data_IF_475219223378
#
_entry.id   IF_475219223378
#
_cell.length_a   1.000
_cell.length_b   1.000
_cell.length_c   1.000
_cell.angle_alpha   90.00
_cell.angle_beta   90.00
_cell.angle_gamma   90.00
#
_symmetry.space_group_name_H-M   'P 1'
#
loop_
_entity.id
_entity.type
_entity.pdbx_description
1 polymer ?
#
# COMPACT_ATOMS: atom_id res chain seq x y z
N UNK A 1 3.42 -7.34 16.85
CA UNK A 1 2.66 -8.04 16.07
C UNK A 1 3.79 -9.14 15.90
N UNK A 2 3.39 -10.65 15.98
CA UNK A 2 4.24 -11.87 15.57
C UNK A 2 3.95 -12.16 14.04
N UNK A 3 5.23 -12.26 13.13
CA UNK A 3 5.37 -12.93 12.17
C UNK A 3 5.15 -14.28 11.76
N UNK A 4 4.22 -14.61 11.34
CA UNK A 4 4.26 -16.09 10.72
C UNK A 4 5.12 -16.47 9.53
N UNK A 5 5.83 -17.30 9.87
CA UNK A 5 6.85 -17.44 8.45
C UNK A 5 6.99 -19.49 8.52
N UNK A 6 6.58 -19.62 7.00
CA UNK A 6 6.56 -21.32 6.98
C UNK A 6 7.57 -21.20 5.86
N UNK A 7 8.32 -22.33 6.29
CA UNK A 7 9.22 -22.61 5.43
C UNK A 7 9.80 -24.28 4.42
N UNK A 8 9.31 -24.34 3.72
CA UNK A 8 10.08 -24.99 2.28
C UNK A 8 10.31 -24.51 1.11
N UNK A 9 11.26 -24.66 0.45
CA UNK A 9 12.50 -24.16 -0.72
C UNK A 9 11.24 -22.70 -0.51
N UNK A 10 11.82 -21.88 0.55
CA UNK A 10 11.01 -20.94 1.75
C UNK A 10 10.27 -19.84 0.55
N UNK A 11 9.16 -19.77 0.06
CA UNK A 11 8.12 -19.08 0.13
C UNK A 11 8.34 -18.09 0.77
N UNK A 12 8.94 -16.88 0.84
CA UNK A 12 8.97 -15.79 2.17
C UNK A 12 7.74 -14.82 2.20
N UNK A 13 7.09 -14.35 2.99
CA UNK A 13 6.15 -13.05 3.05
C UNK A 13 6.36 -12.24 3.91
N UNK A 14 6.01 -11.47 3.17
CA UNK A 14 6.26 -10.08 4.21
C UNK A 14 4.65 -9.48 3.91
N UNK A 15 4.15 -8.94 5.38
CA UNK A 15 2.75 -8.36 5.91
C UNK A 15 3.21 -6.64 5.87
N UNK A 16 2.60 -5.97 5.59
CA UNK A 16 2.82 -4.62 6.93
C UNK A 16 1.46 -3.53 6.25
N UNK A 17 1.44 -2.51 6.98
CA UNK A 17 0.21 -1.61 6.79
C UNK A 17 0.68 -0.56 7.76
N UNK A 18 0.47 0.51 6.84
CA UNK A 18 0.40 1.88 7.53
C UNK A 18 -0.84 2.47 7.42
N UNK A 19 -1.53 3.19 7.96
CA UNK A 19 -2.67 4.38 8.33
C UNK A 19 -1.87 5.25 7.14
N UNK A 20 -3.07 5.85 6.25
CA UNK A 20 -2.93 6.65 5.21
C UNK A 20 -4.25 7.86 5.54
N UNK A 21 -4.79 7.88 6.58
CA UNK A 21 -5.65 8.85 6.21
C UNK A 21 -5.52 10.02 6.61
N UNK A 22 -5.75 11.35 5.55
CA UNK A 22 -5.34 12.49 5.47
C UNK A 22 -5.71 13.38 6.77
N UNK A 23 -4.74 14.63 6.99
CA UNK A 23 -5.25 15.22 7.82
C UNK A 23 -6.99 15.88 7.54
N UNK A 24 -7.29 16.33 8.65
CA UNK A 24 -8.88 17.39 8.36
C UNK A 24 -8.48 18.43 7.33
N UNK A 25 -10.02 18.36 6.90
CA UNK A 25 -10.23 19.45 5.86
C UNK A 25 -9.81 19.23 4.42
N UNK A 26 -9.54 17.40 4.21
CA UNK A 26 -9.18 17.31 2.73
C UNK A 26 -10.66 16.97 2.14
N UNK A 27 -10.35 17.17 0.78
CA UNK A 27 -11.61 16.95 -0.16
C UNK A 27 -11.27 15.78 -0.48
N UNK A 28 -12.57 15.05 -0.16
CA UNK A 28 -13.47 13.77 -0.36
C UNK A 28 -13.49 13.66 -1.84
N UNK A 29 -12.74 12.33 -1.82
CA UNK A 29 -13.36 11.90 -4.10
C UNK A 29 -13.91 10.98 -3.92
N UNK A 30 -15.21 10.62 -5.42
CA UNK A 30 -16.22 9.93 -5.80
C UNK A 30 -17.71 10.21 -5.59
N UNK A 31 -18.02 11.56 -5.45
CA UNK A 31 -19.32 12.37 -5.36
C UNK A 31 -19.16 13.99 -5.73
N UNK A 32 -19.49 13.85 -6.98
CA UNK A 32 -18.53 15.31 -7.31
C UNK A 32 -19.67 16.40 -7.03
N UNK A 33 -20.73 16.08 -6.74
CA UNK A 33 -21.87 17.43 -6.25
C UNK A 33 -21.38 17.98 -4.82
N UNK A 34 -20.39 17.31 -4.23
CA UNK A 34 -20.14 17.66 -2.92
C UNK A 34 -19.06 18.72 -3.01
N UNK A 35 -19.51 19.59 -2.00
CA UNK A 35 -18.35 20.81 -2.24
C UNK A 35 -17.53 20.97 -0.68
N UNK A 36 -18.31 20.42 0.55
CA UNK A 36 -17.35 20.54 1.63
C UNK A 36 -16.63 19.83 1.48
N UNK A 37 -15.66 19.75 2.56
CA UNK A 37 -14.48 19.13 2.92
C UNK A 37 -15.41 18.23 4.11
N UNK A 38 -14.12 17.29 4.26
CA UNK A 38 -14.78 15.93 5.15
C UNK A 38 -14.43 17.17 6.98
N UNK A 39 -15.77 16.65 7.49
CA UNK A 39 -15.92 17.21 8.69
C UNK A 39 -15.00 16.10 9.93
N UNK A 40 -14.75 14.97 9.75
CA UNK A 40 -13.85 14.37 10.63
C UNK A 40 -13.35 12.90 9.82
N UNK A 41 -12.86 11.86 10.72
CA UNK A 41 -12.89 10.60 10.08
C UNK A 41 -13.34 9.58 11.12
N UNK A 42 -14.13 8.89 10.21
CA UNK A 42 -15.27 7.75 10.80
C UNK A 42 -13.98 6.49 10.86
N UNK A 43 -13.52 6.48 10.20
CA UNK A 43 -12.94 5.06 10.12
C UNK A 43 -11.26 5.73 9.67
N UNK A 44 -10.15 4.87 9.75
CA UNK A 44 -8.84 5.22 9.20
C UNK A 44 -8.69 4.52 7.79
N UNK A 45 -8.10 5.08 7.23
CA UNK A 45 -7.90 4.89 5.57
C UNK A 45 -6.34 3.86 5.87
N UNK A 46 -6.31 2.79 5.04
CA UNK A 46 -4.94 2.61 4.80
C UNK A 46 -4.33 1.67 3.62
N UNK A 47 -3.05 1.93 3.84
CA UNK A 47 -2.39 0.84 2.79
C UNK A 47 -1.90 -0.41 3.54
N UNK A 48 -2.29 -1.47 2.79
CA UNK A 48 -1.56 -3.11 2.82
C UNK A 48 -0.77 -3.25 2.17
N UNK A 49 0.16 -3.86 2.26
CA UNK A 49 1.58 -4.74 1.30
C UNK A 49 1.54 -5.92 1.89
N UNK A 50 1.40 -6.88 0.87
CA UNK A 50 1.98 -8.32 0.51
C UNK A 50 2.71 -8.36 -0.01
N UNK A 51 4.48 -8.81 0.28
CA UNK A 51 5.24 -9.12 -0.61
C UNK A 51 5.96 -10.46 -0.37
N UNK A 52 5.94 -10.86 -1.56
CA UNK A 52 6.20 -12.31 -1.53
C UNK A 52 7.42 -12.88 -2.52
N UNK A 53 8.45 -13.50 -1.70
CA UNK A 53 9.88 -14.15 -2.43
C UNK A 53 9.89 -15.57 -2.45
N UNK A 54 10.25 -16.00 -3.80
CA UNK A 54 10.53 -17.66 -3.36
C UNK A 54 11.82 -17.87 -3.06
N UNK A 55 12.21 -17.26 -2.30
CA UNK A 55 13.85 -17.35 -1.42
C UNK A 55 15.18 -17.24 -2.30
N UNK A 56 15.00 -17.09 -3.59
CA UNK A 56 16.09 -16.97 -4.64
C UNK A 56 16.40 -15.38 -4.58
N UNK A 57 17.77 -15.25 -4.48
CA UNK A 57 18.71 -13.94 -4.44
C UNK A 57 17.90 -13.22 -6.07
N UNK A 58 18.19 -14.55 -6.91
CA UNK A 58 18.01 -13.90 -9.04
C UNK A 58 16.56 -13.72 -8.79
N UNK A 59 15.61 -13.77 -8.25
CA UNK A 59 13.89 -13.36 -8.15
C UNK A 59 13.75 -12.45 -7.54
N UNK A 60 12.86 -11.30 -8.27
CA UNK A 60 12.59 -10.32 -7.74
C UNK A 60 11.53 -10.57 -7.22
N UNK A 61 11.23 -10.10 -5.64
CA UNK A 61 10.51 -9.63 -5.32
C UNK A 61 8.92 -9.09 -5.97
N UNK A 62 7.35 -9.80 -5.50
CA UNK A 62 6.18 -9.49 -5.69
C UNK A 62 5.50 -8.71 -4.82
N UNK A 63 5.04 -8.06 -4.89
CA UNK A 63 4.59 -7.14 -3.98
C UNK A 63 2.50 -7.01 -4.60
N UNK A 64 2.13 -7.02 -3.65
CA UNK A 64 0.67 -6.21 -3.69
C UNK A 64 0.02 -5.30 -3.04
N UNK A 65 -0.44 -4.43 -3.46
CA UNK A 65 -1.09 -3.13 -2.23
C UNK A 65 -2.25 -3.54 -2.60
N UNK A 66 -3.15 -3.24 -1.73
CA UNK A 66 -4.42 -2.76 -1.39
C UNK A 66 -4.42 -1.52 -0.37
N UNK A 67 -4.77 -0.69 -0.88
CA UNK A 67 -5.30 1.25 -0.57
C UNK A 67 -6.79 1.09 -0.36
N UNK A 68 -6.67 1.83 1.05
CA UNK A 68 -8.41 2.21 0.89
C UNK A 68 -8.35 3.58 0.58
N UNK A 69 -8.84 3.82 -1.21
CA UNK A 69 -8.67 4.92 -1.76
C UNK A 69 -9.50 4.55 -3.30
N UNK A 70 -10.51 5.23 -3.71
CA UNK A 70 -11.20 5.25 -4.79
C UNK A 70 -10.51 4.75 -6.29
N UNK A 71 -9.55 5.29 -6.24
CA UNK A 71 -8.62 5.47 -7.63
C UNK A 71 -6.95 5.50 -7.48
N UNK A 72 -6.69 4.99 -7.99
CA UNK A 72 -4.90 5.68 -8.56
C UNK A 72 -4.87 5.76 -9.79
N UNK A 73 -4.24 7.03 -9.80
CA UNK A 73 -3.84 7.42 -11.56
C UNK A 73 -2.70 7.00 -11.75
N UNK A 74 -2.45 6.54 -13.34
CA UNK A 74 -0.94 6.09 -13.45
C UNK A 74 0.25 6.85 -12.85
N UNK A 75 0.28 8.14 -12.58
CA UNK A 75 1.39 8.84 -12.40
C UNK A 75 1.92 8.14 -10.80
N UNK A 76 0.80 8.66 -9.88
CA UNK A 76 0.70 7.84 -8.31
C UNK A 76 1.04 6.03 -8.70
N UNK A 77 0.43 5.33 -9.27
CA UNK A 77 1.21 4.43 -9.39
C UNK A 77 2.36 4.13 -9.87
N UNK A 78 3.17 4.54 -10.70
CA UNK A 78 4.61 5.05 -10.87
C UNK A 78 5.57 5.68 -10.00
N UNK A 79 5.10 6.57 -9.07
CA UNK A 79 5.65 6.94 -8.91
C UNK A 79 6.17 5.98 -7.07
N UNK A 80 4.77 5.18 -6.95
CA UNK A 80 4.96 4.19 -5.69
C UNK A 80 6.22 3.37 -5.91
N UNK A 81 5.78 2.76 -7.72
CA UNK A 81 6.75 1.55 -7.67
C UNK A 81 7.88 2.14 -7.61
N UNK A 82 8.27 3.29 -8.38
CA UNK A 82 9.86 3.63 -8.54
C UNK A 82 10.75 3.43 -6.66
N UNK A 83 9.66 4.62 -5.98
CA UNK A 83 10.16 4.38 -4.61
C UNK A 83 10.27 3.23 -4.02
N UNK A 84 9.47 2.55 -4.13
CA UNK A 84 9.96 0.61 -3.67
C UNK A 84 10.91 0.20 -4.20
N UNK A 85 11.42 0.28 -5.64
CA UNK A 85 12.01 -0.26 -6.23
C UNK A 85 14.04 0.64 -5.41
N UNK A 86 13.75 2.05 -5.62
CA UNK A 86 14.73 2.54 -5.01
C UNK A 86 15.47 2.25 -3.02
N UNK A 87 14.23 1.30 -2.78
CA UNK A 87 14.28 1.23 -1.17
C UNK A 87 14.83 -0.02 -0.95
N UNK A 88 14.52 -0.49 -2.16
CA UNK A 88 14.74 -2.22 -2.33
C UNK A 88 16.46 -2.11 -2.50
N UNK A 89 16.53 -1.12 -3.55
CA UNK A 89 17.95 -1.07 -4.44
C UNK A 89 18.01 -1.97 -5.51
N UNK A 90 16.94 -1.53 -6.32
CA UNK A 90 16.51 -2.14 -7.98
C UNK A 90 16.64 -1.08 -8.80
#
# INVERSE_FOLDING_TARGET
MPQCVIASPSLMLGAARACITPGPGAILSGFVARTEPMLGVHDDLFARALVLSDGHTNSAPVGVLALDLIGLDTGLVQAIRQRAADLMGF
#
